data_IF_086196501426
#
_entry.id   IF_086196501426
#
_cell.length_a   1.000
_cell.length_b   1.000
_cell.length_c   1.000
_cell.angle_alpha   90.00
_cell.angle_beta   90.00
_cell.angle_gamma   90.00
#
_symmetry.space_group_name_H-M   'P 1'
#
loop_
_entity.id
_entity.type
_entity.pdbx_description
1 polymer ?
#
# COMPACT_ATOMS: atom_id res chain seq x y z
N UNK A 1 22.47 -20.66 -10.86
CA UNK A 1 21.66 -20.89 -9.23
C UNK A 1 21.75 -20.87 -8.36
N UNK A 2 22.65 -20.01 -8.25
CA UNK A 2 23.67 -18.97 -6.86
C UNK A 2 22.83 -18.04 -6.21
N UNK A 3 22.00 -17.97 -6.98
CA UNK A 3 21.18 -16.04 -6.43
C UNK A 3 19.53 -16.47 -6.15
N UNK A 4 18.94 -17.62 -6.28
CA UNK A 4 17.71 -17.80 -5.80
C UNK A 4 17.20 -18.05 -4.47
N UNK A 5 18.35 -17.93 -3.43
CA UNK A 5 17.84 -18.08 -1.77
C UNK A 5 18.75 -16.38 -1.36
N UNK A 6 18.95 -15.79 -2.10
CA UNK A 6 19.53 -14.59 -1.72
C UNK A 6 18.38 -13.08 -1.39
N UNK A 7 18.85 -12.81 -0.10
CA UNK A 7 18.09 -11.69 0.21
C UNK A 7 18.29 -10.53 -0.52
N UNK A 8 17.64 -9.63 -0.59
CA UNK A 8 18.01 -8.39 -1.29
C UNK A 8 18.61 -7.39 0.06
N UNK A 9 19.53 -6.55 0.15
CA UNK A 9 20.55 -5.73 0.83
C UNK A 9 18.94 -4.86 1.28
N UNK A 10 17.81 -4.79 0.52
CA UNK A 10 16.98 -3.93 1.13
C UNK A 10 15.85 -4.94 2.02
N UNK A 11 15.70 -5.85 1.64
CA UNK A 11 15.07 -7.05 2.82
C UNK A 11 15.92 -7.27 4.00
N UNK A 12 17.27 -7.40 3.92
CA UNK A 12 18.25 -7.45 4.84
C UNK A 12 18.05 -5.94 6.13
N UNK A 13 17.97 -5.13 5.56
CA UNK A 13 17.71 -3.84 5.94
C UNK A 13 16.38 -3.84 6.60
N UNK A 14 15.66 -3.97 6.19
CA UNK A 14 14.14 -3.86 7.19
C UNK A 14 14.06 -5.16 8.32
N UNK A 15 14.24 -6.30 7.81
CA UNK A 15 14.72 -7.68 8.69
C UNK A 15 15.27 -6.82 10.03
N UNK A 16 16.53 -6.39 9.79
CA UNK A 16 17.30 -5.79 10.74
C UNK A 16 16.75 -4.66 11.62
N UNK A 17 15.85 -4.31 11.04
CA UNK A 17 15.44 -3.21 12.21
C UNK A 17 14.42 -3.71 12.93
N UNK A 18 13.69 -5.64 12.58
CA UNK A 18 13.39 -5.91 13.28
C UNK A 18 11.43 -5.16 12.44
N UNK A 19 11.44 -5.08 11.35
CA UNK A 19 10.19 -5.23 10.82
C UNK A 19 9.88 -5.94 9.53
N UNK A 20 8.41 -6.22 8.98
CA UNK A 20 8.20 -7.32 8.32
C UNK A 20 8.51 -6.42 6.86
N UNK A 21 9.09 -7.49 6.06
CA UNK A 21 9.09 -7.73 4.85
C UNK A 21 8.27 -8.17 3.84
N UNK A 22 6.93 -7.42 3.79
CA UNK A 22 5.75 -8.15 2.96
C UNK A 22 5.84 -7.93 1.64
N UNK A 23 5.80 -9.06 0.87
CA UNK A 23 5.95 -8.59 -0.89
C UNK A 23 4.41 -9.17 -1.27
N UNK A 24 3.92 -8.36 -1.75
CA UNK A 24 2.51 -9.01 -2.71
C UNK A 24 2.64 -9.53 -4.23
N UNK A 25 1.35 -9.97 -4.76
CA UNK A 25 1.75 -10.81 -5.82
C UNK A 25 1.94 -9.26 -6.69
N UNK A 26 2.48 -9.62 -7.96
CA UNK A 26 2.08 -8.82 -9.34
C UNK A 26 1.35 -8.25 -9.75
N UNK A 27 0.90 -6.76 -9.71
CA UNK A 27 -0.52 -6.51 -10.66
C UNK A 27 -1.62 -6.43 -9.83
N UNK A 28 -1.74 -7.05 -8.10
CA UNK A 28 -2.96 -6.95 -7.33
C UNK A 28 -3.14 -5.75 -6.53
N UNK A 29 -2.85 -4.72 -7.03
CA UNK A 29 -3.71 -3.40 -6.09
C UNK A 29 -3.97 -3.67 -4.93
N UNK A 30 -5.38 -4.65 -5.91
CA UNK A 30 -6.10 -4.49 -4.11
C UNK A 30 -5.85 -5.23 -3.41
N UNK A 31 -4.59 -5.75 -3.12
CA UNK A 31 -4.31 -6.28 -2.02
C UNK A 31 -3.23 -5.39 -0.72
N UNK A 32 -3.02 -4.31 -1.34
CA UNK A 32 -2.02 -3.43 -0.95
C UNK A 32 -3.14 -2.17 -0.49
N UNK A 33 -3.20 -2.11 0.74
CA UNK A 33 -4.17 -1.02 1.01
C UNK A 33 -3.71 0.64 1.25
N UNK A 34 -2.42 0.95 0.58
CA UNK A 34 -1.75 1.72 0.57
C UNK A 34 -2.17 2.71 -0.60
N UNK A 35 -2.56 2.02 -1.81
CA UNK A 35 -3.18 2.13 -3.07
C UNK A 35 -4.21 2.74 -2.86
N UNK A 36 -5.71 2.48 -1.95
CA UNK A 36 -7.01 2.91 -1.68
C UNK A 36 -6.53 4.27 -1.23
N UNK A 37 -5.94 4.19 0.38
CA UNK A 37 -5.57 5.57 0.63
C UNK A 37 -4.72 6.61 -0.18
N UNK A 38 -3.80 6.30 -1.31
CA UNK A 38 -3.65 7.50 -1.95
C UNK A 38 -4.44 7.77 -2.91
N UNK A 39 -5.51 6.87 -3.07
CA UNK A 39 -6.43 7.54 -4.03
C UNK A 39 -7.20 8.07 -3.18
N UNK A 40 -7.97 7.95 -1.83
CA UNK A 40 -8.31 9.39 -1.61
C UNK A 40 -7.60 10.15 -1.58
N UNK A 41 -7.02 10.06 -0.98
CA UNK A 41 -5.44 11.52 -0.24
C UNK A 41 -5.87 12.28 -2.29
N UNK A 42 -5.54 11.53 -3.31
CA UNK A 42 -5.45 11.45 -4.26
C UNK A 42 -6.72 13.08 -4.80
N UNK A 43 -8.02 12.21 -4.20
CA UNK A 43 -9.36 12.94 -4.55
C UNK A 43 -9.14 14.60 -4.24
N UNK A 44 -9.14 14.25 -2.78
CA UNK A 44 -8.83 15.11 -1.59
C UNK A 44 -7.77 16.62 -2.28
N UNK A 45 -6.06 16.15 -2.97
CA UNK A 45 -5.23 16.82 -3.18
C UNK A 45 -6.18 17.73 -4.45
N UNK A 46 -7.03 16.75 -5.18
CA UNK A 46 -7.31 17.26 -7.16
C UNK A 46 -8.64 18.37 -6.34
N UNK A 47 -9.24 18.71 -5.26
CA UNK A 47 -10.31 19.64 -4.99
C UNK A 47 -9.67 20.68 -4.31
N UNK A 48 -7.94 20.70 -4.47
CA UNK A 48 -7.02 21.62 -3.51
C UNK A 48 -6.96 22.56 -4.73
N UNK A 49 -6.42 23.86 -4.10
CA UNK A 49 -5.97 25.05 -5.15
C UNK A 49 -5.07 24.94 -5.87
N UNK A 50 -5.02 25.42 -7.36
CA UNK A 50 -4.01 25.23 -8.20
C UNK A 50 -2.24 25.50 -7.63
N UNK A 51 -1.35 25.00 -7.35
CA UNK A 51 -0.20 25.19 -7.02
C UNK A 51 0.83 25.78 -8.04
N UNK A 52 1.94 26.49 -7.07
CA UNK A 52 2.71 27.20 -8.21
C UNK A 52 4.19 27.01 -8.18
N UNK A 53 4.54 26.27 -7.21
CA UNK A 53 5.97 25.83 -6.67
C UNK A 53 6.07 24.25 -5.95
N UNK A 54 6.90 24.01 -5.37
CA UNK A 54 7.12 22.74 -4.82
C UNK A 54 6.35 22.90 -3.10
N UNK A 55 7.07 23.54 -2.92
CA UNK A 55 6.43 24.01 -1.34
C UNK A 55 4.45 23.66 -1.18
N UNK A 56 4.29 24.46 -1.98
CA UNK A 56 2.86 24.38 -2.01
C UNK A 56 2.29 22.88 -2.36
N UNK A 57 3.22 22.26 -3.47
CA UNK A 57 2.45 20.90 -3.57
C UNK A 57 2.94 20.22 -2.58
N UNK A 58 3.86 20.14 -1.96
CA UNK A 58 4.18 19.42 -0.51
C UNK A 58 3.78 19.49 0.39
N UNK A 59 2.78 20.79 1.23
CA UNK A 59 1.82 21.21 2.09
C UNK A 59 0.41 20.82 1.77
N UNK A 60 -0.07 20.86 0.13
CA UNK A 60 -1.27 20.19 -0.19
C UNK A 60 -1.42 18.85 0.03
N UNK A 61 -0.22 18.30 -0.12
CA UNK A 61 -0.29 16.28 -0.46
C UNK A 61 -0.18 16.26 0.94
N UNK A 62 1.02 16.97 1.93
CA UNK A 62 0.30 16.57 3.16
C UNK A 62 -1.27 16.69 3.83
N UNK A 63 -1.48 17.59 3.19
CA UNK A 63 -3.30 17.92 3.74
C UNK A 63 -4.03 17.47 3.12
N UNK A 64 -3.48 16.83 2.34
CA UNK A 64 -4.65 15.94 1.79
C UNK A 64 -4.43 14.22 2.23
N UNK A 65 -2.86 13.80 2.51
CA UNK A 65 -3.37 12.86 3.30
C UNK A 65 -3.32 12.79 4.99
N UNK A 66 -3.44 13.67 5.49
CA UNK A 66 -4.37 13.73 6.96
C UNK A 66 -5.53 14.11 7.06
N UNK A 67 -5.87 14.74 5.26
CA UNK A 67 -7.39 14.61 5.61
C UNK A 67 -8.46 13.16 5.60
N UNK A 68 -7.48 11.88 5.20
CA UNK A 68 -8.28 10.51 5.25
C UNK A 68 -8.48 9.72 6.96
N UNK A 69 -9.78 10.20 6.89
CA UNK A 69 -10.03 9.41 8.07
C UNK A 69 -9.38 8.46 8.75
N UNK A 70 -8.95 7.81 9.86
CA UNK A 70 -8.10 6.76 10.44
C UNK A 70 -9.53 5.70 9.89
N UNK A 71 -10.63 5.67 10.15
CA UNK A 71 -11.64 4.68 10.40
C UNK A 71 -11.54 4.25 8.36
N UNK A 72 -11.39 5.25 7.73
CA UNK A 72 -11.80 5.28 6.24
C UNK A 72 -10.70 3.48 5.88
N UNK A 73 -8.97 4.56 6.93
CA UNK A 73 -7.79 3.80 6.64
C UNK A 73 -7.83 2.16 7.09
N UNK A 74 -8.75 1.81 8.32
CA UNK A 74 -8.82 0.75 8.73
C UNK A 74 -9.44 -0.02 8.00
N UNK A 75 -11.19 0.76 6.92
CA UNK A 75 -11.79 0.10 6.17
C UNK A 75 -11.25 -0.73 5.09
N UNK A 76 -9.80 0.06 4.43
CA UNK A 76 -8.69 -0.20 3.26
C UNK A 76 -8.13 -1.60 3.78
N UNK A 77 -7.57 -1.51 4.61
CA UNK A 77 -7.00 -2.37 5.15
C UNK A 77 -7.76 -3.91 5.70
N UNK A 78 -8.87 -3.92 6.29
CA UNK A 78 -9.81 -4.81 6.30
C UNK A 78 -10.41 -5.50 4.64
N UNK A 79 -10.49 -4.74 3.81
CA UNK A 79 -11.10 -5.31 2.45
C UNK A 79 -9.48 -5.65 1.79
N UNK A 80 -8.58 -4.88 1.97
CA UNK A 80 -7.08 -6.07 1.05
C UNK A 80 -7.12 -7.07 1.93
N UNK A 81 -7.42 -7.14 3.31
CA UNK A 81 -7.58 -8.61 4.13
C UNK A 81 -8.09 -9.75 3.41
N UNK A 82 -9.43 -8.96 3.49
CA UNK A 82 -10.60 -10.08 2.75
C UNK A 82 -10.41 -10.35 1.21
N UNK A 83 -9.76 -9.78 0.41
CA UNK A 83 -9.23 -10.17 -1.01
C UNK A 83 -8.00 -11.10 -0.45
N UNK A 84 -7.19 -10.80 0.19
CA UNK A 84 -5.84 -11.90 0.64
C UNK A 84 -6.24 -13.10 1.06
N UNK A 85 -7.46 -13.00 2.28
CA UNK A 85 -8.27 -14.46 2.14
C UNK A 85 -8.71 -15.00 1.30
N UNK A 86 -9.59 -14.45 0.09
CA UNK A 86 -10.11 -15.35 -0.86
C UNK A 86 -9.15 -15.86 -1.64
N UNK A 87 -7.75 -15.14 -2.10
CA UNK A 87 -7.17 -15.43 -2.99
C UNK A 87 -6.15 -16.73 -2.39
N UNK A 88 -5.67 -16.83 -0.87
CA UNK A 88 -5.30 -18.31 -0.44
C UNK A 88 -6.18 -19.21 -0.73
N UNK A 89 -7.82 -18.67 -0.02
CA UNK A 89 -8.42 -20.25 -0.35
C UNK A 89 -8.66 -20.87 -1.99
N UNK A 90 -8.74 -19.68 -2.76
CA UNK A 90 -8.78 -19.90 -4.32
C UNK A 90 -7.47 -20.96 -4.46
N UNK A 91 -6.05 -20.50 -3.97
CA UNK A 91 -5.02 -20.89 -4.06
C UNK A 91 -5.10 -22.87 -3.64
N UNK A 92 -5.54 -22.47 -2.75
CA UNK A 92 -5.90 -23.99 -1.97
C UNK A 92 -6.58 -24.89 -2.72
N UNK A 93 -7.89 -24.18 -2.71
CA UNK A 93 -9.39 -24.79 -3.34
C UNK A 93 -8.57 -25.64 -4.85
N UNK A 94 -8.01 -25.19 -5.58
CA UNK A 94 -7.71 -25.09 -7.13
C UNK A 94 -7.01 -26.65 -7.41
N UNK A 95 -6.49 -27.12 -5.66
CA UNK A 95 -6.47 -28.15 -5.78
C UNK A 95 -7.26 -29.48 -5.47
N UNK A 96 -8.27 -29.43 -5.97
CA UNK A 96 -9.69 -30.59 -6.32
C UNK A 96 -9.76 -31.38 -7.30
#
# INVERSE_FOLDING_TARGET
PYFINQKSALEELILSCGHICDFYPKFHCELNFIEQYWGAAKLCYQASPHTKNIDEIEANVLASLDNVPLVQIRHYANRSAKFMDTYIKVLIGAQA
#
